data_IF_674117213393
#
_entry.id   IF_674117213393
#
_cell.length_a   1.000
_cell.length_b   1.000
_cell.length_c   1.000
_cell.angle_alpha   90.00
_cell.angle_beta   90.00
_cell.angle_gamma   90.00
#
_symmetry.space_group_name_H-M   'P 1'
#
loop_
_entity.id
_entity.type
_entity.pdbx_description
1 polymer ?
#
# COMPACT_ATOMS: atom_id res chain seq x y z
N UNK A 1 21.42 0.23 25.65
CA UNK A 1 21.12 -1.14 25.85
C UNK A 1 20.98 -1.88 24.41
N UNK A 2 21.67 -2.85 24.28
CA UNK A 2 21.44 -3.48 23.47
C UNK A 2 20.18 -4.39 23.37
N UNK A 3 18.96 -4.49 22.23
CA UNK A 3 18.14 -5.23 22.29
C UNK A 3 18.65 -6.75 21.79
N UNK A 4 18.68 -7.63 22.74
CA UNK A 4 19.26 -9.36 22.27
C UNK A 4 18.21 -10.03 21.75
N UNK A 5 18.87 -10.18 20.79
CA UNK A 5 17.96 -11.16 19.50
C UNK A 5 18.21 -12.78 19.61
N UNK A 6 18.55 -12.83 21.21
CA UNK A 6 19.02 -14.04 21.25
C UNK A 6 18.33 -14.12 22.69
N UNK A 7 17.76 -13.49 23.02
CA UNK A 7 16.13 -13.36 24.21
C UNK A 7 16.10 -15.25 24.01
N UNK A 8 15.77 -16.35 25.49
CA UNK A 8 15.57 -17.61 25.69
C UNK A 8 13.83 -17.28 25.06
N UNK A 9 13.29 -16.68 25.16
CA UNK A 9 12.03 -16.48 25.03
C UNK A 9 12.24 -16.63 23.00
N UNK A 10 12.48 -16.48 22.43
CA UNK A 10 12.89 -16.34 20.67
C UNK A 10 12.72 -17.62 20.62
N UNK A 11 13.97 -18.40 20.96
CA UNK A 11 14.60 -19.66 21.27
C UNK A 11 13.42 -21.21 21.35
N UNK A 12 12.88 -20.82 22.67
CA UNK A 12 11.93 -21.30 22.67
C UNK A 12 10.53 -21.62 22.27
N UNK A 13 10.14 -20.37 21.61
CA UNK A 13 9.03 -20.35 20.19
C UNK A 13 9.50 -20.92 19.24
N UNK A 14 10.66 -20.44 18.98
CA UNK A 14 11.13 -21.07 18.15
C UNK A 14 11.14 -22.83 17.66
N UNK A 15 11.36 -23.21 18.51
CA UNK A 15 11.99 -24.71 18.64
C UNK A 15 10.66 -25.58 19.10
N UNK A 16 9.37 -24.75 19.37
CA UNK A 16 8.41 -25.58 20.07
C UNK A 16 7.56 -25.97 19.03
N UNK A 17 6.96 -27.46 19.35
CA UNK A 17 6.27 -27.87 18.33
C UNK A 17 5.10 -27.44 17.84
N UNK A 18 4.30 -26.77 18.81
CA UNK A 18 3.21 -25.99 18.52
C UNK A 18 3.36 -24.66 18.03
N UNK A 19 4.26 -24.23 18.84
CA UNK A 19 3.86 -22.30 18.28
C UNK A 19 4.63 -22.17 17.44
N UNK A 20 6.00 -23.20 16.89
CA UNK A 20 6.57 -23.03 15.62
C UNK A 20 5.44 -22.99 14.13
N UNK A 21 4.51 -23.69 14.64
CA UNK A 21 2.81 -24.26 13.34
C UNK A 21 2.33 -22.40 13.13
N UNK A 22 2.21 -21.34 14.15
CA UNK A 22 1.16 -20.13 14.08
C UNK A 22 1.76 -19.52 13.78
N UNK A 23 1.10 -18.34 12.98
CA UNK A 23 1.09 -17.28 12.55
C UNK A 23 2.13 -16.37 14.01
N UNK A 24 2.96 -16.10 13.51
CA UNK A 24 3.81 -14.76 14.93
C UNK A 24 3.54 -13.24 14.21
N UNK A 25 2.74 -12.66 14.56
CA UNK A 25 3.04 -11.03 14.50
C UNK A 25 3.64 -10.48 15.11
N UNK A 26 4.45 -9.65 15.06
CA UNK A 26 5.27 -8.86 15.72
C UNK A 26 4.52 -7.10 15.48
N UNK A 27 4.70 -6.08 16.65
CA UNK A 27 4.38 -4.81 16.58
C UNK A 27 6.48 -4.69 16.89
N UNK A 28 7.23 -4.19 16.33
CA UNK A 28 8.58 -4.72 16.09
C UNK A 28 9.16 -3.04 16.60
N UNK A 29 8.82 -2.82 17.57
CA UNK A 29 9.46 -1.29 18.47
C UNK A 29 8.76 -1.37 19.97
N UNK A 30 9.46 -0.82 20.71
CA UNK A 30 8.87 -0.65 21.83
C UNK A 30 9.68 0.96 22.14
N UNK A 31 9.27 1.83 23.25
CA UNK A 31 8.98 2.77 23.70
C UNK A 31 10.84 3.23 24.16
N UNK A 32 11.58 1.89 24.35
CA UNK A 32 12.85 2.08 25.21
C UNK A 32 13.74 2.75 23.95
N UNK A 33 15.23 3.38 24.84
CA UNK A 33 16.17 3.65 23.91
C UNK A 33 16.99 2.17 23.17
N UNK A 34 16.84 2.39 21.37
CA UNK A 34 17.14 1.00 20.86
C UNK A 34 16.26 0.51 20.58
N UNK A 35 14.71 0.64 21.21
CA UNK A 35 13.37 -0.25 20.86
C UNK A 35 13.40 -0.16 19.40
N UNK A 36 13.53 0.43 18.47
CA UNK A 36 13.29 0.35 16.91
C UNK A 36 13.75 -0.78 16.18
N UNK A 37 12.78 -2.22 16.22
CA UNK A 37 13.67 -3.15 15.97
C UNK A 37 12.66 -3.58 14.54
N UNK A 38 12.28 -2.38 13.79
CA UNK A 38 11.65 -3.23 11.98
C UNK A 38 12.85 -3.99 11.38
N UNK A 39 12.87 -5.45 10.73
CA UNK A 39 13.60 -5.94 10.05
C UNK A 39 14.27 -6.35 11.06
N UNK A 40 14.28 -6.91 12.20
CA UNK A 40 15.31 -7.48 12.95
C UNK A 40 14.50 -8.64 13.83
N UNK A 41 13.18 -8.65 14.00
CA UNK A 41 12.85 -10.40 14.26
C UNK A 41 13.46 -11.41 13.88
N UNK A 42 13.46 -12.80 14.79
CA UNK A 42 13.92 -13.53 14.06
C UNK A 42 13.17 -14.18 12.66
N UNK A 43 13.63 -15.29 11.90
CA UNK A 43 12.88 -16.21 10.97
C UNK A 43 11.18 -16.28 11.66
N UNK A 44 10.65 -16.79 11.10
CA UNK A 44 8.97 -17.02 11.28
C UNK A 44 8.09 -15.71 12.10
N UNK A 45 8.87 -14.86 12.32
CA UNK A 45 7.92 -13.84 12.64
C UNK A 45 7.58 -12.95 11.10
N UNK A 46 6.28 -12.46 10.87
CA UNK A 46 6.11 -10.93 10.19
C UNK A 46 5.62 -10.10 11.34
N UNK A 47 6.01 -8.91 10.47
CA UNK A 47 6.26 -7.66 11.34
C UNK A 47 5.43 -6.43 10.62
N UNK A 48 4.94 -5.91 11.88
CA UNK A 48 4.21 -4.60 11.19
C UNK A 48 5.30 -3.76 10.95
N UNK A 49 4.69 -3.39 9.40
CA UNK A 49 5.89 -2.05 9.04
C UNK A 49 5.77 -0.94 9.23
N UNK A 50 6.21 -0.43 9.84
CA UNK A 50 5.72 0.88 10.52
C UNK A 50 7.02 1.54 9.11
N UNK A 51 7.60 1.58 8.64
CA UNK A 51 8.33 1.94 7.22
C UNK A 51 7.35 2.38 5.97
N UNK A 52 6.64 1.08 6.10
CA UNK A 52 5.96 0.54 5.20
C UNK A 52 4.71 2.10 5.05
N UNK A 53 4.00 2.06 6.50
CA UNK A 53 2.71 2.80 6.66
C UNK A 53 3.14 4.73 6.27
N UNK A 54 4.61 4.66 6.89
CA UNK A 54 4.96 6.45 6.81
C UNK A 54 5.18 6.60 5.16
N UNK A 55 5.79 5.81 4.69
CA UNK A 55 6.68 6.19 3.16
C UNK A 55 5.06 6.51 2.06
N UNK A 56 3.81 5.50 2.69
CA UNK A 56 2.80 5.51 1.54
C UNK A 56 1.81 6.74 2.11
N UNK A 57 1.86 7.07 3.37
CA UNK A 57 1.48 8.51 3.80
C UNK A 57 1.91 9.37 3.12
N UNK A 58 2.83 9.55 3.47
CA UNK A 58 4.45 11.06 2.65
C UNK A 58 3.93 10.86 1.25
N UNK A 59 4.02 9.41 0.65
CA UNK A 59 3.72 9.63 -1.22
C UNK A 59 2.43 10.30 -1.49
N UNK A 60 1.53 10.07 -0.87
CA UNK A 60 0.05 10.38 -1.26
C UNK A 60 -0.16 11.87 -0.70
N UNK A 61 0.29 12.12 0.67
CA UNK A 61 0.21 13.24 0.58
C UNK A 61 1.16 14.65 -0.21
N UNK A 62 2.19 13.65 -1.42
CA UNK A 62 3.14 14.23 -2.54
C UNK A 62 4.35 14.61 -1.85
N UNK A 63 4.76 14.05 -0.56
CA UNK A 63 6.28 14.37 -0.57
C UNK A 63 6.95 13.21 -1.40
N UNK A 64 8.02 13.72 -1.58
CA UNK A 64 8.84 13.02 -2.89
C UNK A 64 9.45 11.94 -2.46
N UNK A 65 9.13 10.85 -2.44
CA UNK A 65 10.07 9.62 -1.83
C UNK A 65 9.74 8.35 -2.75
N UNK A 66 10.04 8.34 -3.91
CA UNK A 66 9.60 7.22 -5.25
C UNK A 66 10.53 6.30 -5.02
N UNK A 67 11.71 6.28 -4.60
CA UNK A 67 12.72 4.94 -4.40
C UNK A 67 12.04 4.18 -3.40
N UNK A 68 11.84 4.95 -2.25
CA UNK A 68 11.39 4.71 -1.15
C UNK A 68 9.99 3.91 -1.21
N UNK A 69 9.36 4.82 -2.05
CA UNK A 69 7.76 3.90 -2.34
C UNK A 69 8.11 2.81 -3.45
N UNK A 70 9.15 2.58 -4.22
CA UNK A 70 9.46 1.12 -4.79
C UNK A 70 9.92 0.38 -3.92
N UNK A 71 10.38 0.41 -3.10
CA UNK A 71 11.22 -0.24 -2.22
C UNK A 71 9.63 -0.77 -1.25
N UNK A 72 8.98 -0.05 -0.83
CA UNK A 72 8.14 -0.41 0.44
C UNK A 72 6.87 -1.27 -0.88
N UNK A 73 6.72 -0.66 -1.45
CA UNK A 73 5.60 -1.52 -2.79
C UNK A 73 5.90 -3.03 -3.25
N UNK A 74 7.43 -3.36 -3.52
CA UNK A 74 7.48 -3.97 -3.61
C UNK A 74 7.82 -5.24 -2.58
N UNK A 75 7.99 -5.00 -1.17
CA UNK A 75 7.78 -6.06 -0.22
C UNK A 75 9.02 -5.84 0.92
N UNK A 76 9.57 -4.69 1.08
CA UNK A 76 10.52 -3.98 1.27
C UNK A 76 11.67 -5.23 1.89
N UNK A 77 12.77 -5.46 0.33
CA UNK A 77 13.30 -6.41 0.24
C UNK A 77 14.99 -6.13 1.07
N UNK A 78 15.17 -4.35 1.39
CA UNK A 78 15.91 -4.00 1.99
C UNK A 78 15.87 -4.62 3.69
N UNK A 79 14.66 -4.10 3.97
CA UNK A 79 14.44 -4.82 5.81
C UNK A 79 14.12 -6.20 5.46
N UNK A 80 13.99 -7.30 4.86
CA UNK A 80 13.18 -8.85 5.05
C UNK A 80 14.15 -10.23 4.00
N UNK A 81 14.63 -9.00 3.25
CA UNK A 81 15.31 -10.12 2.18
C UNK A 81 16.70 -10.80 2.91
N UNK A 82 17.69 -10.13 3.60
CA UNK A 82 18.84 -10.76 3.91
C UNK A 82 18.84 -11.85 4.87
N UNK A 83 17.65 -11.93 5.73
CA UNK A 83 18.28 -13.09 6.48
C UNK A 83 17.08 -14.35 6.47
N UNK A 84 17.10 -14.79 5.22
CA UNK A 84 16.17 -15.44 4.71
C UNK A 84 14.58 -15.17 4.75
N UNK A 85 14.11 -14.41 5.62
CA UNK A 85 12.65 -14.05 5.26
C UNK A 85 12.21 -13.85 4.11
N UNK A 86 10.69 -13.21 3.61
CA UNK A 86 10.47 -13.83 2.60
C UNK A 86 9.41 -12.39 2.63
N UNK A 87 9.04 -11.62 1.42
CA UNK A 87 8.06 -10.50 1.10
C UNK A 87 6.74 -10.87 2.48
N UNK A 88 6.14 -11.89 2.59
CA UNK A 88 5.33 -12.30 3.91
C UNK A 88 5.74 -11.41 5.05
N UNK A 89 7.01 -11.29 5.50
CA UNK A 89 7.64 -10.75 6.47
C UNK A 89 7.25 -9.12 6.79
N UNK A 90 6.77 -9.15 6.18
CA UNK A 90 6.12 -7.72 6.02
C UNK A 90 4.37 -7.98 5.61
N UNK A 91 4.04 -7.03 7.19
CA UNK A 91 2.50 -6.30 7.21
C UNK A 91 2.73 -5.26 6.83
N UNK A 92 1.99 -4.86 5.53
CA UNK A 92 1.73 -3.43 4.85
C UNK A 92 0.48 -2.85 5.50
N UNK A 93 0.72 -2.09 6.25
CA UNK A 93 -0.66 -1.15 6.58
C UNK A 93 -0.71 0.41 6.21
N UNK A 94 -1.40 1.07 6.32
CA UNK A 94 -1.60 2.54 6.41
C UNK A 94 -2.44 3.24 7.40
N UNK A 95 -2.69 2.31 8.00
CA UNK A 95 -4.36 2.87 9.02
C UNK A 95 -4.14 1.69 10.33
N UNK A 96 -4.06 1.99 11.07
CA UNK A 96 -4.08 0.77 12.66
C UNK A 96 -5.24 1.40 13.84
N UNK A 97 -5.50 0.55 15.03
CA UNK A 97 -5.89 1.36 15.86
C UNK A 97 -5.33 2.43 16.26
N UNK A 98 -3.89 2.59 16.36
CA UNK A 98 -3.12 3.63 16.72
C UNK A 98 -3.03 4.89 15.12
N UNK A 99 -3.14 5.91 15.86
CA UNK A 99 -3.48 6.85 14.96
C UNK A 99 -4.97 7.30 14.44
N UNK A 100 -4.74 7.71 13.31
CA UNK A 100 -5.82 8.29 12.29
C UNK A 100 -6.65 6.82 11.68
N UNK A 101 -7.97 6.90 11.57
CA UNK A 101 -8.61 6.14 10.93
C UNK A 101 -8.46 6.69 9.19
N UNK A 102 -8.46 5.91 8.62
CA UNK A 102 -7.98 6.08 6.99
C UNK A 102 -9.00 7.25 6.26
N UNK A 103 -10.31 7.50 6.77
CA UNK A 103 -11.17 8.79 6.99
C UNK A 103 -10.91 10.05 7.54
N UNK A 104 -10.08 9.83 8.50
CA UNK A 104 -9.47 10.86 9.10
C UNK A 104 -8.22 11.21 8.92
N UNK A 105 -7.07 10.53 8.52
CA UNK A 105 -6.29 10.31 7.23
C UNK A 105 -5.94 11.41 6.88
N UNK A 106 -7.14 12.10 5.64
CA UNK A 106 -7.39 12.69 4.63
C UNK A 106 -8.12 14.12 5.46
N UNK A 107 -8.88 14.02 6.38
CA UNK A 107 -9.39 14.70 6.87
C UNK A 107 -9.41 16.01 8.13
N UNK A 108 -8.31 15.73 8.41
CA UNK A 108 -7.32 16.20 9.41
C UNK A 108 -6.17 16.02 9.91
N UNK A 109 -5.45 17.17 9.80
CA UNK A 109 -3.99 17.88 10.47
C UNK A 109 -3.93 17.81 11.37
N UNK A 110 -4.19 18.07 12.33
CA UNK A 110 -4.06 18.30 14.11
C UNK A 110 -4.71 17.24 14.45
N UNK A 111 -4.40 16.35 15.45
CA UNK A 111 -5.32 15.34 16.54
C UNK A 111 -5.87 16.34 17.49
N UNK A 112 -7.50 15.26 17.44
CA UNK A 112 -8.87 16.12 18.67
C UNK A 112 -8.89 15.36 19.35
N UNK A 113 -8.09 14.79 20.35
CA UNK A 113 -8.23 14.01 21.22
C UNK A 113 -8.96 14.63 22.90
N UNK A 114 -9.54 15.82 22.78
CA UNK A 114 -10.04 16.67 23.94
C UNK A 114 -10.98 15.60 24.48
N UNK A 115 -11.48 14.38 24.02
CA UNK A 115 -12.38 13.91 24.31
C UNK A 115 -11.96 13.09 25.47
N UNK A 116 -10.71 12.37 25.24
CA UNK A 116 -9.61 12.04 26.15
C UNK A 116 -9.15 12.18 27.50
N UNK A 117 -9.61 13.45 27.70
CA UNK A 117 -9.42 14.60 29.08
C UNK A 117 -7.84 15.02 29.65
N UNK A 118 -7.11 14.35 28.38
CA UNK A 118 -5.54 14.86 28.73
C UNK A 118 -4.93 15.88 28.33
N UNK A 119 -5.96 17.12 27.83
CA UNK A 119 -5.86 18.40 27.42
C UNK A 119 -5.35 18.44 25.98
N UNK A 120 -5.60 17.49 25.24
CA UNK A 120 -5.04 17.01 23.82
C UNK A 120 -3.25 16.27 23.83
N UNK A 121 -2.52 16.05 24.81
CA UNK A 121 -1.45 15.76 25.24
C UNK A 121 -1.06 13.84 24.80
N UNK A 122 -2.00 13.55 24.65
CA UNK A 122 -2.25 12.21 24.27
C UNK A 122 -2.06 11.77 22.84
N UNK A 123 -1.27 10.81 22.64
CA UNK A 123 -1.56 10.16 21.02
C UNK A 123 -0.36 11.08 20.15
N UNK A 124 0.00 10.34 19.06
CA UNK A 124 1.32 10.90 18.25
C UNK A 124 0.83 12.32 17.60
N UNK A 125 1.97 13.00 17.49
CA UNK A 125 2.15 14.71 16.58
C UNK A 125 2.24 14.73 14.88
N UNK A 126 2.59 13.17 15.11
CA UNK A 126 3.29 13.22 13.79
C UNK A 126 2.45 11.96 12.82
N UNK A 127 1.21 12.39 12.56
CA UNK A 127 0.75 11.35 11.94
C UNK A 127 0.42 11.23 10.48
N UNK A 128 1.71 12.20 9.87
CA UNK A 128 1.55 12.31 8.81
C UNK A 128 0.26 12.42 7.41
N UNK A 129 -0.86 13.06 7.93
CA UNK A 129 -1.89 13.49 7.17
C UNK A 129 -2.01 13.92 6.54
N UNK A 130 -3.17 14.56 5.47
CA UNK A 130 -3.12 15.86 5.33
C UNK A 130 -4.92 16.27 5.01
N UNK A 131 -5.85 17.51 5.53
CA UNK A 131 -6.71 17.72 5.23
C UNK A 131 -7.21 18.24 4.29
N UNK A 132 -6.50 18.23 2.85
CA UNK A 132 -6.82 18.85 1.84
C UNK A 132 -7.25 20.54 1.81
N UNK A 133 -7.27 21.05 2.88
CA UNK A 133 -7.47 22.34 2.76
C UNK A 133 -8.45 22.84 4.32
N UNK A 134 -9.23 22.30 4.54
CA UNK A 134 -10.26 22.22 5.64
C UNK A 134 -9.97 21.23 6.91
N UNK A 135 -9.67 21.61 8.24
CA UNK A 135 -9.72 20.56 9.39
C UNK A 135 -11.22 20.39 9.44
N UNK A 136 -11.47 18.90 9.54
CA UNK A 136 -12.56 18.34 9.88
C UNK A 136 -13.30 18.12 8.48
N UNK A 137 -14.93 18.16 9.10
CA UNK A 137 -15.71 18.04 7.85
C UNK A 137 -16.28 18.99 7.42
N UNK A 138 -16.60 19.11 5.81
CA UNK A 138 -16.88 20.38 4.68
C UNK A 138 -17.73 20.08 3.67
N UNK A 139 -18.70 20.70 3.22
CA UNK A 139 -19.44 20.43 2.61
C UNK A 139 -18.71 21.29 0.93
N UNK A 140 -17.58 21.60 1.50
CA UNK A 140 -17.24 21.48 -0.19
C UNK A 140 -16.99 20.63 -1.13
N UNK A 141 -17.57 20.21 -1.94
CA UNK A 141 -17.68 18.80 -2.96
C UNK A 141 -16.21 18.62 -3.78
N UNK A 142 -15.19 19.68 -3.87
CA UNK A 142 -14.18 19.52 -4.46
C UNK A 142 -13.13 19.04 -3.45
N UNK A 143 -13.06 19.49 -2.41
CA UNK A 143 -12.74 18.50 -0.84
C UNK A 143 -12.62 17.76 -0.84
N UNK A 144 -14.70 17.02 -0.78
CA UNK A 144 -14.84 15.69 -0.73
C UNK A 144 -14.70 14.70 -1.90
N UNK A 145 -14.42 15.30 -2.58
CA UNK A 145 -14.44 14.25 -3.83
C UNK A 145 -12.69 13.55 -4.27
N UNK A 146 -11.74 14.96 -3.65
CA UNK A 146 -10.35 14.69 -3.34
C UNK A 146 -9.80 13.43 -2.72
N UNK A 147 -10.52 13.70 -1.32
CA UNK A 147 -10.34 12.85 0.11
C UNK A 147 -10.82 11.32 -0.50
N UNK A 148 -12.31 11.39 -0.52
CA UNK A 148 -12.38 10.25 -1.33
C UNK A 148 -11.32 9.20 -2.74
N UNK A 149 -10.69 9.94 -3.52
CA UNK A 149 -9.90 9.69 -4.28
C UNK A 149 -8.35 9.17 -3.33
N UNK A 150 -7.91 9.64 -2.12
CA UNK A 150 -6.74 9.61 -1.62
C UNK A 150 -7.49 8.31 -0.32
N UNK A 151 -8.38 8.00 -0.13
CA UNK A 151 -9.12 6.94 0.72
C UNK A 151 -8.79 6.12 -0.27
N UNK A 152 -9.22 5.83 -1.53
CA UNK A 152 -9.08 4.68 -2.61
C UNK A 152 -7.63 4.59 -3.04
N UNK A 153 -6.89 5.93 -3.37
CA UNK A 153 -5.32 5.56 -3.25
C UNK A 153 -4.39 4.59 -2.10
N UNK A 154 -4.92 4.79 -1.23
CA UNK A 154 -4.06 4.34 -0.13
C UNK A 154 -4.78 2.70 -0.18
N UNK A 155 -6.11 2.51 0.18
CA UNK A 155 -6.67 0.77 -0.07
C UNK A 155 -5.72 0.25 -0.92
N UNK A 156 -6.18 0.64 -2.73
CA UNK A 156 -5.45 0.45 -4.13
C UNK A 156 -4.07 0.02 -3.85
N UNK A 157 -3.12 1.15 -2.97
CA UNK A 157 -1.70 1.15 -2.53
C UNK A 157 -1.52 -0.28 -2.15
N UNK A 158 -2.30 -0.55 -0.62
CA UNK A 158 -2.27 -1.40 -0.04
C UNK A 158 -2.41 -2.54 -0.44
N UNK A 159 -3.24 -3.42 -1.23
CA UNK A 159 -3.79 -4.26 -1.63
C UNK A 159 -3.14 -4.29 -3.45
N UNK A 160 -2.29 -3.91 -3.99
CA UNK A 160 -1.37 -4.14 -5.10
C UNK A 160 0.16 -4.10 -4.46
N UNK A 161 0.49 -3.88 -3.54
CA UNK A 161 1.62 -4.12 -2.76
C UNK A 161 2.27 -5.57 -2.54
N UNK A 162 3.37 -5.94 -2.40
CA UNK A 162 3.77 -7.13 -2.40
C UNK A 162 3.87 -7.17 -0.88
N UNK A 163 3.79 -8.65 0.25
CA UNK A 163 3.60 -8.61 1.50
C UNK A 163 2.05 -8.87 1.56
N UNK A 164 2.07 -8.73 2.82
CA UNK A 164 0.70 -9.47 3.52
C UNK A 164 -0.42 -8.21 3.89
N UNK A 165 -1.07 -7.53 3.09
CA UNK A 165 -2.13 -6.50 3.53
C UNK A 165 -2.96 -6.52 4.91
N UNK A 166 -3.02 -4.96 5.55
CA UNK A 166 -3.92 -4.99 6.93
C UNK A 166 -4.52 -4.09 6.92
N UNK A 167 -6.01 -4.42 6.84
CA UNK A 167 -7.23 -3.58 6.89
C UNK A 167 -7.22 -2.60 8.31
N UNK A 168 -7.51 -1.96 8.51
CA UNK A 168 -8.21 -1.70 9.70
C UNK A 168 -9.80 -2.00 9.68
N UNK A 169 -10.34 -2.21 10.52
CA UNK A 169 -11.54 -2.20 10.71
C UNK A 169 -12.52 -1.12 10.35
N UNK A 170 -13.56 -0.68 9.29
CA UNK A 170 -13.90 0.27 9.49
C UNK A 170 -13.64 1.45 8.38
N UNK A 171 -12.79 0.94 7.67
CA UNK A 171 -11.59 1.93 6.90
C UNK A 171 -12.42 1.79 5.27
N UNK A 172 -13.30 0.43 5.10
CA UNK A 172 -14.18 0.06 3.96
C UNK A 172 -15.19 0.89 3.96
N UNK A 173 -15.55 0.89 5.55
CA UNK A 173 -16.98 2.00 5.71
C UNK A 173 -16.80 3.42 5.89
N UNK A 174 -15.88 3.74 5.38
CA UNK A 174 -15.40 4.84 6.07
C UNK A 174 -15.40 5.91 7.28
N UNK A 175 -15.15 5.11 8.24
CA UNK A 175 -15.09 5.28 9.98
C UNK A 175 -14.52 6.17 10.17
N UNK A 176 -14.69 6.97 11.12
CA UNK A 176 -14.22 8.47 11.56
C UNK A 176 -14.31 8.83 13.20
N UNK A 177 -13.08 8.65 13.87
CA UNK A 177 -12.68 8.80 14.97
C UNK A 177 -13.14 10.21 15.64
N UNK A 178 -13.57 11.23 14.24
CA UNK A 178 -13.57 12.98 14.75
C UNK A 178 -12.30 13.85 14.85
N UNK A 179 -11.37 13.04 14.09
CA UNK A 179 -9.99 13.61 14.08
C UNK A 179 -9.66 13.01 15.59
N UNK A 180 -10.27 12.36 16.07
CA UNK A 180 -9.38 11.58 17.51
C UNK A 180 -8.16 10.30 17.03
N UNK A 181 -7.48 10.34 16.79
CA UNK A 181 -6.12 9.75 16.84
C UNK A 181 -5.47 8.35 17.96
N UNK A 182 -6.22 8.27 18.82
CA UNK A 182 -5.82 8.15 20.02
C UNK A 182 -7.08 7.35 21.03
N UNK A 183 -8.43 6.80 20.30
CA UNK A 183 -9.49 6.96 20.71
C UNK A 183 -9.79 5.49 21.96
N UNK A 184 -8.22 4.95 22.37
CA UNK A 184 -8.03 4.27 23.00
C UNK A 184 -9.15 3.85 24.73
N UNK A 185 -9.72 5.26 25.01
CA UNK A 185 -10.63 5.31 26.19
C UNK A 185 -11.75 5.31 25.78
N UNK A 186 -12.30 5.42 24.22
CA UNK A 186 -13.64 6.19 23.85
C UNK A 186 -14.26 4.51 23.48
N UNK A 187 -15.36 4.23 24.89
CA UNK A 187 -16.29 3.03 25.08
C UNK A 187 -17.83 3.99 24.52
N UNK A 188 -17.83 4.39 23.11
CA UNK A 188 -18.60 5.23 22.42
C UNK A 188 -18.45 5.05 21.07
N UNK A 189 -19.43 6.30 20.71
CA UNK A 189 -19.71 6.82 19.48
C UNK A 189 -18.25 7.21 18.53
N UNK A 190 -17.50 7.54 18.82
CA UNK A 190 -16.39 7.85 18.84
C UNK A 190 -15.73 6.69 18.22
N UNK A 191 -15.66 5.44 18.97
CA UNK A 191 -14.83 4.22 18.12
C UNK A 191 -15.73 3.22 17.66
N UNK A 192 -16.69 3.22 18.02
CA UNK A 192 -18.26 2.45 17.74
C UNK A 192 -18.64 2.07 15.72
N UNK A 193 -18.94 1.31 15.60
CA UNK A 193 -19.02 0.78 13.96
C UNK A 193 -20.20 1.31 13.42
N UNK A 194 -20.63 2.34 12.86
CA UNK A 194 -21.74 3.21 12.32
C UNK A 194 -22.19 2.38 11.09
N UNK A 195 -22.87 1.30 11.36
CA UNK A 195 -23.65 0.59 9.99
C UNK A 195 -24.65 1.49 9.27
N UNK A 196 -24.92 3.01 9.31
CA UNK A 196 -25.54 3.45 9.11
C UNK A 196 -25.14 3.97 7.69
N UNK A 197 -24.62 3.01 6.48
CA UNK A 197 -24.03 3.87 5.62
C UNK A 197 -24.75 4.41 4.18
N UNK A 198 -24.44 5.74 4.11
CA UNK A 198 -24.81 6.65 2.91
C UNK A 198 -23.84 6.15 1.66
N UNK A 199 -24.59 6.91 0.47
CA UNK A 199 -24.32 6.30 -0.92
C UNK A 199 -22.57 5.99 -0.93
N UNK A 200 -21.35 7.05 -0.14
CA UNK A 200 -20.60 7.12 -0.22
C UNK A 200 -19.66 5.95 0.37
N UNK A 201 -20.18 5.38 1.34
CA UNK A 201 -19.74 4.52 2.04
C UNK A 201 -19.81 3.21 1.67
N UNK A 202 -21.41 3.39 0.59
CA UNK A 202 -21.56 1.79 -0.01
C UNK A 202 -20.66 1.98 -1.41
N UNK A 203 -19.99 2.64 -2.08
CA UNK A 203 -19.21 2.64 -3.12
C UNK A 203 -17.93 2.63 -2.93
N UNK A 204 -17.92 3.14 -1.19
CA UNK A 204 -16.46 2.63 -0.80
C UNK A 204 -16.34 1.18 -0.74
N UNK A 205 -17.13 0.89 0.34
CA UNK A 205 -17.16 -0.59 0.51
C UNK A 205 -17.01 -1.92 -0.74
N UNK A 206 -18.07 -1.55 -1.92
CA UNK A 206 -17.93 -1.88 -3.14
C UNK A 206 -16.56 -2.04 -4.06
N UNK A 207 -16.02 -0.99 -3.78
CA UNK A 207 -14.44 -0.82 -4.24
C UNK A 207 -13.62 -1.16 -3.46
N UNK A 208 -13.57 -1.48 -2.13
CA UNK A 208 -12.82 -2.28 -1.52
C UNK A 208 -13.09 -3.60 -1.46
N UNK A 209 -13.94 -4.09 -1.53
CA UNK A 209 -14.41 -5.33 -1.62
C UNK A 209 -13.63 -5.71 -3.45
N UNK A 210 -14.06 -4.93 -4.48
CA UNK A 210 -13.40 -5.10 -5.90
C UNK A 210 -12.18 -5.01 -5.36
N UNK A 211 -10.88 -4.69 -5.01
CA UNK A 211 -9.21 -4.81 -4.60
C UNK A 211 -8.93 -6.13 -3.73
N UNK A 212 -9.72 -6.14 -2.96
CA UNK A 212 -9.79 -7.74 -2.58
C UNK A 212 -9.74 -9.08 -2.77
N UNK A 213 -10.82 -8.85 -3.72
CA UNK A 213 -11.24 -9.73 -4.94
C UNK A 213 -10.32 -10.01 -6.15
N UNK A 214 -9.73 -8.64 -6.66
CA UNK A 214 -8.64 -8.54 -7.23
C UNK A 214 -7.67 -9.51 -7.07
N UNK A 215 -6.98 -8.64 -5.73
CA UNK A 215 -5.54 -9.37 -5.26
C UNK A 215 -6.00 -10.73 -5.35
N UNK A 216 -6.96 -11.47 -4.83
CA UNK A 216 -6.99 -12.65 -4.35
C UNK A 216 -7.14 -13.46 -5.96
N UNK A 217 -7.27 -13.14 -6.92
CA UNK A 217 -7.76 -13.58 -8.13
C UNK A 217 -6.11 -13.55 -9.15
N UNK A 218 -5.05 -12.52 -8.88
CA UNK A 218 -4.01 -12.58 -9.20
C UNK A 218 -2.50 -12.37 -8.01
N UNK A 219 -2.26 -13.84 -8.06
CA UNK A 219 -0.94 -14.01 -7.64
C UNK A 219 0.69 -13.31 -7.69
N UNK A 220 0.50 -12.19 -8.88
CA UNK A 220 1.32 -11.58 -9.20
C UNK A 220 1.28 -10.22 -7.95
N UNK A 221 0.41 -10.21 -7.71
CA UNK A 221 0.36 -9.42 -6.07
C UNK A 221 0.71 -10.13 -5.00
N UNK A 222 0.87 -11.67 -4.72
CA UNK A 222 1.08 -11.93 -3.68
C UNK A 222 2.12 -13.91 -3.64
N UNK A 223 3.05 -12.53 -4.38
CA UNK A 223 4.23 -13.54 -4.77
C UNK A 223 5.08 -14.47 -3.11
N UNK A 224 5.23 -15.92 -3.16
CA UNK A 224 5.97 -15.59 -2.17
C UNK A 224 7.84 -15.22 -2.52
N UNK A 225 8.33 -14.69 -3.13
CA UNK A 225 9.77 -14.39 -3.91
C UNK A 225 9.85 -12.88 -3.68
N UNK A 226 11.00 -12.07 -3.22
CA UNK A 226 10.93 -10.81 -3.70
C UNK A 226 10.90 -10.93 -5.23
N UNK A 227 10.50 -9.75 -5.92
CA UNK A 227 11.01 -9.24 -7.28
C UNK A 227 12.40 -9.06 -7.77
N UNK A 228 13.46 -9.00 -8.49
CA UNK A 228 14.69 -9.22 -8.82
C UNK A 228 14.53 -8.20 -9.75
N UNK A 229 13.98 -7.97 -11.21
CA UNK A 229 14.18 -7.16 -12.29
C UNK A 229 14.70 -7.84 -13.23
N UNK A 230 15.03 -9.00 -13.28
CA UNK A 230 15.90 -9.88 -14.13
C UNK A 230 14.26 -10.83 -14.77
N UNK A 231 14.88 -11.16 -15.59
CA UNK A 231 14.01 -12.46 -16.55
C UNK A 231 14.84 -13.56 -16.07
N UNK A 232 13.92 -14.68 -15.57
CA UNK A 232 14.54 -15.76 -15.27
C UNK A 232 13.70 -17.04 -15.71
N UNK A 233 12.60 -17.06 -15.87
CA UNK A 233 11.92 -18.29 -16.39
C UNK A 233 11.17 -18.28 -18.22
N UNK A 234 12.55 -17.34 -18.74
CA UNK A 234 12.33 -16.69 -20.22
C UNK A 234 11.29 -16.34 -20.65
N UNK A 235 10.43 -15.29 -19.89
CA UNK A 235 9.09 -14.89 -20.62
C UNK A 235 9.27 -13.64 -21.50
N UNK A 236 10.44 -13.07 -21.81
CA UNK A 236 11.27 -12.03 -22.59
C UNK A 236 11.33 -10.90 -22.26
N UNK A 237 10.81 -10.69 -20.85
CA UNK A 237 11.02 -9.43 -19.60
C UNK A 237 10.97 -9.82 -18.47
N UNK A 238 11.19 -8.96 -17.52
CA UNK A 238 11.97 -8.88 -15.96
C UNK A 238 10.55 -9.13 -15.39
N UNK A 239 10.49 -9.92 -14.06
CA UNK A 239 9.36 -9.90 -13.10
C UNK A 239 8.57 -8.68 -12.68
N UNK A 240 9.91 -7.18 -12.63
CA UNK A 240 9.57 -5.89 -12.58
C UNK A 240 10.01 -4.89 -13.28
N UNK A 241 9.28 -4.21 -13.28
CA UNK A 241 9.92 -2.87 -14.17
C UNK A 241 9.30 -1.54 -13.81
N UNK A 242 10.66 -0.49 -13.87
CA UNK A 242 9.61 1.21 -13.43
C UNK A 242 9.92 1.93 -14.83
N UNK A 243 9.11 2.92 -14.63
CA UNK A 243 9.22 3.51 -15.98
C UNK A 243 8.38 4.89 -15.15
N UNK A 244 9.18 6.13 -15.95
CA UNK A 244 8.99 7.18 -15.83
C UNK A 244 7.45 7.69 -17.06
N UNK A 245 6.70 8.76 -16.95
CA UNK A 245 5.98 9.34 -17.54
C UNK A 245 5.98 9.26 -19.48
N UNK A 246 7.46 9.28 -19.54
CA UNK A 246 7.44 9.07 -20.82
C UNK A 246 7.70 7.70 -21.16
N UNK A 247 7.36 6.35 -20.61
CA UNK A 247 7.70 5.19 -21.09
C UNK A 247 8.65 4.86 -20.90
N UNK A 248 10.13 5.37 -20.92
CA UNK A 248 10.83 4.90 -20.58
C UNK A 248 11.89 4.24 -19.32
N UNK A 249 12.38 3.76 -18.86
CA UNK A 249 13.06 3.31 -17.66
C UNK A 249 13.54 4.53 -16.48
N UNK A 250 12.87 4.29 -15.22
CA UNK A 250 13.85 5.29 -14.22
C UNK A 250 15.33 5.10 -14.32
N UNK A 251 15.75 5.76 -14.32
CA UNK A 251 17.37 6.52 -14.15
C UNK A 251 17.67 6.52 -12.55
N UNK A 252 19.10 6.00 -12.28
CA UNK A 252 18.91 6.22 -11.21
C UNK A 252 19.48 7.28 -10.53
N UNK A 253 19.15 8.55 -11.46
CA UNK A 253 19.02 10.19 -11.20
C UNK A 253 17.59 10.43 -10.66
N UNK A 254 17.02 9.76 -11.38
CA UNK A 254 14.80 9.87 -11.35
C UNK A 254 14.73 9.41 -9.85
N UNK A 255 15.63 8.06 -9.47
CA UNK A 255 15.34 7.49 -8.15
C UNK A 255 15.63 8.50 -7.20
N UNK A 256 17.21 9.00 -7.27
CA UNK A 256 17.18 10.33 -6.33
C UNK A 256 17.20 11.57 -6.27
N UNK A 257 15.88 11.93 -7.33
CA UNK A 257 15.60 13.08 -7.63
C UNK A 257 14.23 13.38 -6.87
N UNK A 258 14.28 14.48 -6.11
CA UNK A 258 13.07 15.16 -5.28
C UNK A 258 12.23 15.59 -5.25
N UNK A 259 11.99 15.45 -6.40
CA UNK A 259 11.05 16.63 -7.16
C UNK A 259 9.76 15.38 -8.00
N UNK A 260 9.96 13.96 -8.02
CA UNK A 260 9.56 12.78 -8.31
C UNK A 260 8.33 12.50 -7.74
N UNK A 261 6.86 12.69 -8.29
CA UNK A 261 5.82 12.02 -7.52
C UNK A 261 4.90 11.48 -8.39
N UNK A 262 5.50 10.87 -9.67
CA UNK A 262 4.57 9.81 -10.80
C UNK A 262 5.74 9.02 -10.86
N UNK A 263 4.90 7.84 -11.32
CA UNK A 263 5.85 6.08 -11.71
C UNK A 263 5.23 5.11 -11.98
N UNK A 264 5.90 4.51 -13.24
CA UNK A 264 5.30 3.44 -13.66
C UNK A 264 5.54 2.30 -13.13
N UNK A 265 4.72 1.30 -13.02
CA UNK A 265 5.36 -0.01 -12.54
C UNK A 265 4.76 -1.35 -12.85
N UNK A 266 5.19 -1.97 -13.71
CA UNK A 266 4.91 -3.20 -14.45
C UNK A 266 5.56 -4.43 -13.65
N UNK A 267 4.56 -5.54 -13.31
CA UNK A 267 4.74 -6.70 -12.97
C UNK A 267 4.24 -7.73 -13.59
N UNK A 268 5.27 -8.72 -14.04
CA UNK A 268 5.15 -9.74 -15.01
C UNK A 268 4.78 -10.97 -13.92
N UNK A 269 3.40 -11.23 -14.63
CA UNK A 269 2.67 -12.73 -14.22
C UNK A 269 3.50 -13.72 -14.59
N UNK A 270 4.09 -13.96 -15.68
CA UNK A 270 4.94 -14.94 -16.29
C UNK A 270 6.75 -15.40 -15.86
N UNK A 271 7.03 -14.23 -14.95
CA UNK A 271 8.05 -14.58 -13.84
C UNK A 271 7.77 -14.32 -12.66
N UNK A 272 7.17 -15.74 -12.28
CA UNK A 272 6.29 -16.09 -11.02
C UNK A 272 7.26 -17.31 -10.31
N UNK A 273 8.49 -17.45 -9.72
CA UNK A 273 9.50 -18.74 -9.94
C UNK A 273 8.82 -19.65 -9.07
N UNK A 274 7.77 -18.92 -8.30
CA UNK A 274 7.07 -19.85 -6.97
C UNK A 274 6.19 -20.91 -7.98
N UNK A 275 6.52 -22.32 -7.75
CA UNK A 275 5.52 -23.10 -7.98
C UNK A 275 4.26 -23.57 -6.84
N UNK A 276 3.11 -24.06 -7.75
CA UNK A 276 1.83 -24.65 -6.62
C UNK A 276 2.13 -25.94 -5.66
N UNK A 277 1.52 -25.45 -4.47
CA UNK A 277 1.64 -27.39 -3.47
C UNK A 277 1.97 -28.64 -4.21
N UNK A 278 1.52 -28.66 -5.93
CA UNK A 278 1.37 -29.51 -6.32
C UNK A 278 2.51 -30.14 -7.22
N UNK A 279 3.34 -28.56 -7.52
CA UNK A 279 4.58 -28.54 -7.94
C UNK A 279 4.64 -27.96 -9.87
N UNK A 280 3.27 -27.49 -10.12
CA UNK A 280 2.55 -26.54 -11.32
C UNK A 280 3.60 -25.43 -11.44
N UNK A 281 3.42 -24.62 -12.02
CA UNK A 281 4.14 -23.03 -11.95
C UNK A 281 2.91 -21.98 -12.19
N UNK A 282 3.41 -21.05 -11.11
CA UNK A 282 2.45 -20.49 -10.89
C UNK A 282 2.07 -19.18 -11.97
N UNK A 283 1.51 -18.89 -12.66
CA UNK A 283 1.23 -17.93 -13.77
C UNK A 283 0.17 -16.93 -13.23
N UNK A 284 0.50 -15.71 -13.81
CA UNK A 284 -0.43 -15.02 -13.68
C UNK A 284 -0.59 -13.70 -15.09
N UNK A 285 -1.88 -12.99 -15.12
CA UNK A 285 -1.85 -11.98 -15.93
C UNK A 285 -0.59 -10.91 -15.43
N UNK A 286 -0.45 -9.66 -16.49
CA UNK A 286 0.54 -8.82 -16.47
C UNK A 286 0.17 -7.99 -15.90
N UNK A 287 0.82 -7.06 -15.42
CA UNK A 287 -0.03 -5.44 -14.90
C UNK A 287 0.80 -4.15 -15.41
N UNK A 288 0.46 -3.09 -15.54
CA UNK A 288 0.87 -2.03 -15.55
C UNK A 288 0.54 -1.34 -14.58
N UNK A 289 0.77 -0.21 -13.60
CA UNK A 289 0.40 0.37 -12.38
C UNK A 289 0.84 1.89 -12.51
N UNK A 290 0.14 2.42 -13.02
CA UNK A 290 0.49 4.27 -13.34
C UNK A 290 0.04 5.33 -11.59
N UNK A 291 1.18 4.95 -10.83
CA UNK A 291 0.61 6.25 -9.55
C UNK A 291 0.92 7.90 -10.33
N UNK A 292 0.12 8.61 -10.07
CA UNK A 292 0.28 10.05 -9.96
C UNK A 292 -0.04 10.81 -8.74
N UNK A 293 1.03 11.12 -7.60
CA UNK A 293 0.97 11.79 -6.68
C UNK A 293 0.87 13.13 -7.13
N UNK A 294 1.16 13.19 -7.97
CA UNK A 294 1.55 15.00 -8.25
C UNK A 294 0.19 15.92 -8.22
N UNK A 295 -0.35 17.32 -7.83
CA UNK A 295 -1.15 18.40 -7.96
C UNK A 295 -2.03 18.29 -9.13
N UNK A 296 -1.48 17.95 -10.42
CA UNK A 296 -2.27 17.92 -11.57
C UNK A 296 -2.01 16.61 -12.36
N UNK A 297 -2.78 16.68 -13.40
CA UNK A 297 -2.93 15.47 -14.42
C UNK A 297 -2.08 15.42 -15.57
N UNK A 298 -1.70 14.02 -15.03
CA UNK A 298 -0.05 13.69 -15.77
C UNK A 298 -0.63 12.40 -16.79
N UNK A 299 0.23 12.82 -18.19
CA UNK A 299 0.12 12.04 -19.17
C UNK A 299 0.87 10.76 -19.34
N UNK A 300 0.82 9.33 -19.53
CA UNK A 300 1.61 8.53 -19.37
C UNK A 300 1.64 7.97 -20.74
N UNK A 301 3.20 8.04 -21.38
CA UNK A 301 3.04 7.41 -23.17
C UNK A 301 3.47 5.50 -21.94
N UNK A 302 3.07 4.82 -22.94
CA UNK A 302 3.18 3.42 -22.42
C UNK A 302 4.22 2.88 -22.94
N UNK A 303 4.63 2.03 -22.16
CA UNK A 303 5.80 1.19 -22.89
C UNK A 303 6.00 0.55 -24.14
N UNK A 304 7.12 0.11 -24.57
CA UNK A 304 7.23 -0.26 -26.12
C UNK A 304 6.56 -1.41 -26.33
N UNK A 305 6.25 -1.71 -27.68
CA UNK A 305 5.74 -2.72 -27.88
C UNK A 305 6.51 -4.85 -27.29
N UNK A 306 7.47 -4.60 -27.09
CA UNK A 306 8.50 -5.73 -26.07
C UNK A 306 7.53 -5.62 -24.49
N UNK A 307 7.19 -4.93 -24.10
CA UNK A 307 6.38 -5.13 -22.83
C UNK A 307 4.99 -5.71 -23.26
N UNK A 308 4.44 -5.54 -24.35
CA UNK A 308 2.93 -5.64 -24.57
C UNK A 308 2.03 -5.05 -25.78
N UNK A 309 2.08 -5.39 -26.78
CA UNK A 309 1.00 -4.75 -27.55
C UNK A 309 -0.09 -4.00 -27.14
N UNK A 310 -0.79 -4.40 -26.26
CA UNK A 310 -2.01 -3.79 -26.17
C UNK A 310 -2.67 -3.73 -24.49
N UNK A 311 -3.23 -2.93 -23.39
CA UNK A 311 -3.28 -2.52 -22.50
C UNK A 311 -5.04 -2.55 -21.85
N UNK A 312 -5.33 -3.31 -21.38
CA UNK A 312 -6.26 -3.46 -20.86
C UNK A 312 -6.90 -2.38 -19.57
N UNK A 313 -7.59 -1.80 -20.11
CA UNK A 313 -7.74 -0.96 -18.25
C UNK A 313 -8.77 -1.73 -17.31
N UNK A 314 -8.45 -1.94 -15.97
CA UNK A 314 -8.56 -2.49 -15.27
C UNK A 314 -9.51 -1.76 -14.15
N UNK A 315 -8.65 -0.63 -13.65
CA UNK A 315 -8.81 -0.19 -12.64
C UNK A 315 -8.44 1.37 -12.31
N UNK A 316 -9.30 2.29 -11.86
CA UNK A 316 -8.54 3.29 -11.19
C UNK A 316 -9.50 4.20 -10.36
N UNK A 317 -8.46 4.81 -9.67
CA UNK A 317 -9.01 5.28 -8.19
C UNK A 317 -9.94 6.89 -7.98
N UNK A 318 -9.49 7.31 -9.56
CA UNK A 318 -10.37 8.63 -9.93
C UNK A 318 -11.84 8.33 -11.05
N UNK A 319 -11.74 6.97 -11.29
CA UNK A 319 -13.20 6.68 -12.18
C UNK A 319 -13.63 4.98 -11.21
N UNK A 320 -13.95 4.98 -10.29
CA UNK A 320 -14.02 3.75 -9.07
C UNK A 320 -15.47 2.84 -9.97
N UNK A 321 -16.25 3.45 -10.45
CA UNK A 321 -17.22 3.30 -11.10
C UNK A 321 -16.65 2.35 -12.93
N UNK A 322 -15.70 2.44 -13.06
CA UNK A 322 -15.24 2.44 -14.61
C UNK A 322 -15.38 0.84 -14.44
N UNK A 323 -16.22 0.03 -15.07
CA UNK A 323 -15.46 -1.10 -15.16
C UNK A 323 -14.54 -1.54 -16.20
N UNK A 324 -13.68 -3.33 -15.42
CA UNK A 324 -12.66 -3.60 -16.83
C UNK A 324 -12.94 -3.64 -17.91
N UNK A 325 -11.64 -3.89 -18.64
CA UNK A 325 -12.18 -3.16 -19.98
C UNK A 325 -12.92 -1.91 -20.98
N UNK A 326 -13.28 -1.14 -19.98
CA UNK A 326 -13.80 -0.05 -20.57
C UNK A 326 -12.96 1.03 -21.40
N UNK A 327 -11.40 0.23 -21.71
CA UNK A 327 -10.75 0.71 -22.41
C UNK A 327 -9.16 0.48 -22.91
N UNK A 328 -8.90 0.16 -23.86
CA UNK A 328 -8.14 -0.99 -24.56
C UNK A 328 -6.62 0.79 -25.60
N UNK A 329 -5.57 0.19 -24.83
CA UNK A 329 -4.62 1.12 -25.59
C UNK A 329 -3.29 0.72 -26.15
N UNK A 330 -3.12 0.97 -26.83
CA UNK A 330 -1.70 0.39 -27.62
C UNK A 330 -0.77 0.55 -26.85
N UNK A 331 0.41 -0.33 -27.44
CA UNK A 331 1.48 0.09 -27.37
C UNK A 331 2.07 1.53 -27.48
N UNK A 332 2.46 2.38 -26.53
CA UNK A 332 3.30 4.00 -26.83
C UNK A 332 1.70 4.79 -26.75
N UNK A 333 0.78 4.30 -26.51
CA UNK A 333 -0.13 4.89 -26.38
C UNK A 333 -0.06 5.66 -25.22
N UNK A 334 -1.42 7.03 -25.35
CA UNK A 334 -0.84 7.80 -24.24
C UNK A 334 -2.41 7.44 -23.09
N UNK A 335 -1.98 7.41 -21.93
CA UNK A 335 -2.98 7.43 -20.49
C UNK A 335 -3.31 8.67 -20.16
N UNK A 336 -4.23 9.43 -19.80
CA UNK A 336 -4.15 9.82 -18.72
C UNK A 336 -4.44 9.69 -17.12
N UNK A 337 -3.96 10.25 -16.37
CA UNK A 337 -3.82 9.96 -15.35
C UNK A 337 -4.02 11.28 -14.33
N UNK A 338 -5.69 11.39 -14.03
CA UNK A 338 -5.72 12.23 -13.05
C UNK A 338 -4.91 12.87 -12.20
N UNK A 339 -4.79 13.78 -11.52
CA UNK A 339 -4.23 14.44 -10.10
C UNK A 339 -4.56 12.76 -8.93
N UNK A 340 -3.19 13.43 -8.18
CA UNK A 340 -3.54 12.42 -7.14
C UNK A 340 -4.36 11.36 -7.17
N UNK A 341 -4.09 10.29 -8.31
CA UNK A 341 -4.78 8.93 -8.64
C UNK A 341 -3.74 8.00 -9.04
N UNK A 342 -4.29 6.71 -9.14
CA UNK A 342 -3.61 5.84 -10.28
C UNK A 342 -4.72 5.33 -11.23
N UNK A 343 -4.06 4.31 -11.91
CA UNK A 343 -4.66 3.33 -12.78
C UNK A 343 -4.00 1.87 -12.74
N UNK A 344 -5.04 1.00 -12.96
CA UNK A 344 -4.65 -0.47 -13.30
C UNK A 344 -4.48 -0.51 -14.43
N UNK A 345 -3.77 -1.05 -15.39
CA UNK A 345 -3.67 -2.00 -16.90
C UNK A 345 -3.56 -3.16 -17.02
N UNK A 346 -3.77 -3.86 -17.47
CA UNK A 346 -3.70 -5.77 -18.05
C UNK A 346 -3.08 -5.54 -19.32
N UNK A 347 -2.07 -6.42 -19.22
CA UNK A 347 -1.64 -6.70 -20.83
C UNK A 347 -2.38 -7.94 -21.58
N UNK A 348 -2.70 -7.67 -22.64
CA UNK A 348 -3.64 -8.51 -23.34
C UNK A 348 -2.85 -8.36 -24.82
N UNK A 349 -2.58 -9.82 -25.26
CA UNK A 349 -1.89 -10.14 -26.22
C UNK A 349 -0.96 -9.10 -27.74
#
# INVERSE_FOLDING_TARGET
>A
HEVDRLSAFFDIIHQDPILSQVKLIAEPWDVGEGGYQVGNFPVLWTEWNGMYRDTMRDFWRGEPAVAEFASRFTGSSDLYQHDGRRPFASINFVTAHDGFTLRDLVTYNEKHNAANLEENRDGDNHNRSWNHGVEGETDDPAINERRERQVRNFLATIFLSQGVPMLLGGDELARTQGGNNNGYCQDNEVSWFDWRLDERAERLLAFTKRLIDFRSRHPVFRRADFLRGEETLGSGSPDVWWFRPDGRKMTPENWRGGDTHTLGVFLNGAEIPTVSAQGAPVVDDTFLILFNAFNDAVVFTLPAVSFGHRWLYELSTAEPELEAGAAVYPARGVVPVESRSLVVLRRIA
#
